data_IF_588096760405
#
_entry.id   IF_588096760405
#
_cell.length_a   1.000
_cell.length_b   1.000
_cell.length_c   1.000
_cell.angle_alpha   90.00
_cell.angle_beta   90.00
_cell.angle_gamma   90.00
#
_symmetry.space_group_name_H-M   'P 1'
#
loop_
_entity.id
_entity.type
_entity.pdbx_description
1 polymer ?
#
# COMPACT_ATOMS: atom_id res chain seq x y z
N UNK A 1 -8.76 34.96 -19.97
CA UNK A 1 -9.44 35.43 -18.49
C UNK A 1 -8.65 33.68 -17.83
N UNK A 2 -7.70 34.48 -16.72
CA UNK A 2 -6.80 33.39 -15.73
C UNK A 2 -7.50 33.01 -14.68
N UNK A 3 -8.42 31.92 -14.11
CA UNK A 3 -9.04 31.75 -13.26
C UNK A 3 -9.27 30.26 -12.85
N UNK A 4 -8.72 29.47 -11.79
CA UNK A 4 -8.88 28.66 -11.62
C UNK A 4 -8.25 27.81 -11.45
N UNK A 5 -6.46 27.84 -11.32
CA UNK A 5 -5.31 26.86 -11.33
C UNK A 5 -5.01 27.12 -10.09
N UNK A 6 -5.17 27.12 -9.01
CA UNK A 6 -4.70 26.99 -7.44
C UNK A 6 -5.39 26.48 -7.07
N UNK A 7 -6.52 26.29 -6.40
CA UNK A 7 -7.10 25.48 -5.97
C UNK A 7 -6.62 23.57 -5.90
N UNK A 8 -5.91 23.38 -6.95
CA UNK A 8 -5.45 21.81 -7.18
C UNK A 8 -4.63 21.01 -6.56
N UNK A 9 -4.08 22.07 -6.15
CA UNK A 9 -2.64 21.34 -4.44
C UNK A 9 -2.76 21.19 -3.13
N UNK A 10 -4.12 21.69 -2.56
CA UNK A 10 -4.75 21.95 -1.55
C UNK A 10 -4.41 20.56 -0.64
N UNK A 11 -4.49 19.13 -1.22
CA UNK A 11 -4.57 17.91 -0.88
C UNK A 11 -3.68 16.70 -0.72
N UNK A 12 -2.20 17.29 -1.04
CA UNK A 12 -1.61 16.80 -0.67
C UNK A 12 -0.83 17.08 0.32
N UNK A 13 -0.66 16.30 1.57
CA UNK A 13 0.33 16.77 2.64
C UNK A 13 1.20 15.66 2.72
N UNK A 14 2.49 16.37 3.34
CA UNK A 14 3.26 15.37 3.60
C UNK A 14 3.42 14.87 5.14
N UNK A 15 3.86 13.49 5.30
CA UNK A 15 3.48 12.66 6.23
C UNK A 15 3.94 13.14 7.49
N UNK A 16 5.24 13.91 7.55
CA UNK A 16 5.98 14.97 8.95
C UNK A 16 4.94 15.71 9.62
N UNK A 17 4.22 16.42 8.46
CA UNK A 17 3.75 17.57 8.69
C UNK A 17 2.64 17.27 9.49
N UNK A 18 1.58 16.38 9.06
CA UNK A 18 0.74 15.26 9.82
C UNK A 18 1.02 15.00 11.31
N UNK A 19 2.14 14.10 11.04
CA UNK A 19 2.41 14.03 12.57
C UNK A 19 2.78 14.98 13.43
N UNK A 20 3.31 16.05 13.04
CA UNK A 20 3.87 17.64 14.10
C UNK A 20 2.82 17.89 13.95
N UNK A 21 1.79 17.77 13.61
CA UNK A 21 0.47 18.59 14.00
C UNK A 21 -0.84 17.73 14.77
N UNK A 22 -0.31 16.36 15.08
CA UNK A 22 -0.82 15.51 16.01
C UNK A 22 -2.18 15.22 14.74
N UNK A 23 -2.11 15.17 13.64
CA UNK A 23 -3.41 14.75 12.84
C UNK A 23 -3.29 12.97 12.53
N UNK A 24 -1.76 13.10 12.20
CA UNK A 24 -1.75 11.22 11.74
C UNK A 24 -1.10 10.31 12.84
N UNK A 25 -1.40 9.32 12.84
CA UNK A 25 -1.43 8.05 13.55
C UNK A 25 -0.88 7.13 13.12
N UNK A 26 0.08 7.28 12.48
CA UNK A 26 1.11 6.33 11.91
C UNK A 26 1.16 4.84 12.54
N UNK A 27 1.05 4.64 13.67
CA UNK A 27 0.66 3.19 14.54
C UNK A 27 -0.34 2.88 13.89
N UNK A 28 -1.32 3.36 14.07
CA UNK A 28 -2.66 2.71 13.99
C UNK A 28 -3.43 3.13 12.66
N UNK A 29 -2.66 3.70 11.26
CA UNK A 29 -2.97 4.13 10.37
C UNK A 29 -4.25 5.13 10.18
N UNK A 30 -4.23 5.71 11.03
CA UNK A 30 -5.50 7.01 11.52
C UNK A 30 -5.29 8.22 11.19
N UNK A 31 -5.86 9.12 10.27
CA UNK A 31 -5.55 10.07 10.04
C UNK A 31 -6.92 11.35 10.61
N UNK A 32 -6.86 11.83 11.18
CA UNK A 32 -7.99 13.08 11.24
C UNK A 32 -8.24 14.18 10.62
N UNK A 33 -8.89 14.19 9.96
CA UNK A 33 -8.94 15.63 8.65
C UNK A 33 -10.63 16.38 8.87
N UNK A 34 -10.39 17.39 9.40
CA UNK A 34 -12.50 18.23 9.20
C UNK A 34 -13.46 17.37 10.63
N UNK A 35 -12.32 16.57 11.36
CA UNK A 35 -12.89 16.02 12.77
C UNK A 35 -13.92 14.60 12.19
N UNK A 36 -13.49 14.14 10.79
CA UNK A 36 -13.54 13.08 10.44
C UNK A 36 -12.15 11.76 10.43
N UNK A 37 -12.45 10.88 10.66
CA UNK A 37 -11.31 9.81 10.52
C UNK A 37 -11.19 9.39 9.28
N UNK A 38 -10.36 8.99 8.55
CA UNK A 38 -9.41 8.81 7.21
C UNK A 38 -8.20 7.68 7.64
N UNK A 39 -8.52 6.37 6.83
CA UNK A 39 -7.37 5.30 6.24
C UNK A 39 -6.84 5.23 5.44
N UNK A 40 -5.41 5.01 5.47
CA UNK A 40 -5.01 4.71 3.62
C UNK A 40 -5.36 3.62 3.16
N UNK A 41 -5.40 4.16 1.62
CA UNK A 41 -6.18 2.62 0.51
C UNK A 41 -5.22 2.81 -0.34
N UNK A 42 -5.16 2.94 -1.22
CA UNK A 42 -3.86 3.04 -2.17
C UNK A 42 -2.37 3.68 -2.28
N UNK A 43 -1.41 3.19 -2.34
CA UNK A 43 -0.12 3.99 -2.10
C UNK A 43 0.57 4.01 -3.59
N UNK A 44 1.16 4.77 -4.30
CA UNK A 44 1.62 4.59 -5.48
C UNK A 44 3.28 5.58 -5.02
N UNK A 45 4.19 4.70 -6.14
CA UNK A 45 5.54 5.32 -6.16
C UNK A 45 5.46 6.73 -6.57
N UNK A 46 6.77 7.34 -6.21
CA UNK A 46 6.42 8.31 -6.51
C UNK A 46 6.83 9.40 -8.14
N UNK A 47 7.01 8.48 -9.27
CA UNK A 47 6.64 8.54 -9.88
C UNK A 47 4.95 9.18 -10.71
N UNK A 48 4.59 8.27 -9.35
CA UNK A 48 2.88 8.16 -10.31
C UNK A 48 2.13 8.96 -9.25
N UNK A 49 3.28 10.19 -8.59
CA UNK A 49 2.17 11.33 -8.27
C UNK A 49 1.11 12.01 -8.47
N UNK A 50 1.28 11.69 -9.69
CA UNK A 50 -0.09 12.23 -10.71
C UNK A 50 -1.46 11.14 -10.26
N UNK A 51 -1.23 10.22 -10.72
CA UNK A 51 -2.31 9.37 -10.82
C UNK A 51 -2.88 9.13 -9.00
N UNK A 52 -1.94 9.13 -8.22
CA UNK A 52 -2.49 9.16 -6.78
C UNK A 52 -3.69 10.37 -6.71
N UNK A 53 -3.10 11.33 -6.84
CA UNK A 53 -4.12 13.02 -7.15
C UNK A 53 -5.20 12.55 -7.80
N UNK A 54 -5.32 11.88 -9.53
CA UNK A 54 -6.11 11.72 -10.26
C UNK A 54 -6.98 10.84 -9.40
N UNK A 55 -6.71 9.73 -8.68
CA UNK A 55 -7.30 8.58 -7.94
C UNK A 55 -8.20 9.77 -6.77
N UNK A 56 -7.48 10.69 -6.27
CA UNK A 56 -7.99 11.13 -4.89
C UNK A 56 -8.90 12.17 -5.44
N UNK A 57 -8.78 12.80 -6.39
CA UNK A 57 -10.41 14.04 -7.16
C UNK A 57 -11.26 13.05 -7.57
N UNK A 58 -11.25 12.17 -8.42
CA UNK A 58 -12.22 11.59 -9.03
C UNK A 58 -12.73 10.60 -7.50
N UNK A 59 -12.66 10.71 -6.73
CA UNK A 59 -13.39 10.39 -5.29
C UNK A 59 -13.96 11.08 -4.74
N UNK A 60 -13.48 12.74 -4.60
CA UNK A 60 -14.15 14.13 -4.12
C UNK A 60 -15.21 14.43 -4.94
N UNK A 61 -15.22 14.05 -6.16
CA UNK A 61 -16.08 14.44 -7.26
C UNK A 61 -17.53 13.34 -6.77
N UNK A 62 -17.37 12.43 -6.12
CA UNK A 62 -18.46 11.12 -6.10
C UNK A 62 -18.44 11.47 -4.68
N UNK A 63 -17.82 12.75 -3.71
CA UNK A 63 -18.65 13.29 -2.86
C UNK A 63 -17.63 12.20 -1.02
N UNK A 64 -16.94 11.73 -1.50
CA UNK A 64 -15.89 10.81 -0.82
C UNK A 64 -14.83 12.00 -0.09
N UNK A 65 -14.88 12.47 0.97
CA UNK A 65 -13.76 12.99 1.65
C UNK A 65 -12.54 11.58 1.17
N UNK A 66 -11.51 12.57 0.97
CA UNK A 66 -9.69 11.60 0.61
C UNK A 66 -8.79 13.23 0.67
N UNK A 67 -7.96 12.67 0.96
CA UNK A 67 -6.29 13.72 0.78
C UNK A 67 -5.56 12.58 0.21
N UNK A 68 -4.22 12.64 0.23
CA UNK A 68 -3.01 12.24 -0.86
C UNK A 68 -2.13 13.11 0.62
N UNK A 69 -1.47 11.82 1.16
CA UNK A 69 -0.11 11.88 1.77
C UNK A 69 1.02 11.51 1.29
N UNK A 70 2.13 12.08 1.34
CA UNK A 70 3.54 11.59 0.74
C UNK A 70 4.44 11.19 1.73
N UNK A 71 4.71 10.52 1.91
CA UNK A 71 5.77 9.26 2.92
C UNK A 71 6.83 9.78 2.83
N UNK A 72 7.86 9.40 4.10
CA UNK A 72 9.39 9.88 4.16
C UNK A 72 9.78 9.24 3.09
N UNK A 73 9.14 7.71 2.37
CA UNK A 73 10.00 7.09 1.77
C UNK A 73 9.76 7.01 0.25
N UNK A 74 9.16 8.78 -0.15
CA UNK A 74 8.59 8.80 -1.44
C UNK A 74 7.11 8.31 -2.22
N UNK A 75 6.47 7.49 -1.53
CA UNK A 75 5.28 6.99 -1.59
C UNK A 75 4.14 8.35 -1.48
N UNK A 76 3.55 8.20 -2.32
CA UNK A 76 1.66 8.93 -2.25
C UNK A 76 1.10 7.92 -1.96
N UNK A 77 0.43 8.09 -0.74
CA UNK A 77 -0.68 7.52 -0.25
C UNK A 77 -2.16 8.09 -0.37
N UNK A 78 -3.17 7.24 -1.35
CA UNK A 78 -4.50 8.72 -0.96
C UNK A 78 -5.67 7.74 0.59
N UNK A 79 -5.72 8.63 1.32
CA UNK A 79 -6.39 8.13 2.49
C UNK A 79 -7.92 8.60 2.59
N UNK A 80 -8.67 8.06 2.61
CA UNK A 80 -10.39 8.75 2.83
C UNK A 80 -10.65 8.16 3.71
N UNK A 81 -12.16 9.03 3.87
CA UNK A 81 -12.86 8.84 4.94
C UNK A 81 -13.33 7.11 5.12
N UNK A 82 -13.04 6.59 6.65
CA UNK A 82 -13.49 5.74 7.07
C UNK A 82 -15.03 5.24 7.43
N UNK A 83 -15.69 5.44 6.23
CA UNK A 83 -17.27 5.00 6.38
C UNK A 83 -17.45 3.70 7.12
N UNK A 84 -17.90 4.25 7.94
CA UNK A 84 -18.36 3.15 9.21
C UNK A 84 -19.71 2.61 8.87
N UNK A 85 -19.46 1.73 7.83
CA UNK A 85 -20.81 0.65 7.03
C UNK A 85 -20.24 -1.01 7.34
N UNK A 86 -21.04 -1.12 8.49
CA UNK A 86 -21.69 -2.86 8.38
C UNK A 86 -22.04 -3.10 7.11
N UNK A 87 -21.46 -2.89 5.85
CA UNK A 87 -22.12 -3.46 4.35
C UNK A 87 -21.25 -3.49 3.41
N UNK A 88 -20.86 -4.80 3.53
CA UNK A 88 -19.70 -5.63 2.58
C UNK A 88 -20.21 -5.34 1.37
N UNK A 89 -19.66 -4.61 0.71
CA UNK A 89 -19.59 -4.24 -1.08
C UNK A 89 -17.90 -3.98 -1.42
N UNK A 90 -17.81 -5.33 -1.80
CA UNK A 90 -16.44 -6.04 -2.34
C UNK A 90 -15.48 -4.85 -2.69
N UNK A 91 -14.96 -4.26 -1.79
CA UNK A 91 -13.64 -3.51 -2.72
C UNK A 91 -12.38 -4.73 -3.23
N UNK A 92 -11.85 -4.41 -4.16
CA UNK A 92 -10.32 -5.12 -4.65
C UNK A 92 -9.58 -4.68 -3.04
N UNK A 93 -9.00 -5.61 -3.18
CA UNK A 93 -8.09 -5.42 -1.68
C UNK A 93 -6.68 -4.92 -2.34
N UNK A 94 -6.81 -3.62 -2.00
CA UNK A 94 -5.15 -3.15 -1.76
C UNK A 94 -4.06 -3.62 -1.58
N UNK A 95 -3.16 -3.34 -2.43
CA UNK A 95 -1.75 -3.76 -2.11
C UNK A 95 -1.47 -3.11 -0.53
N UNK A 96 -1.51 -3.65 0.65
CA UNK A 96 -0.84 -3.38 1.97
C UNK A 96 1.01 -3.77 1.67
N UNK A 97 1.40 -2.77 2.27
CA UNK A 97 3.09 -2.53 2.30
C UNK A 97 2.72 -3.46 3.06
N UNK A 98 4.45 -4.51 2.41
CA UNK A 98 4.02 -5.53 3.27
C UNK A 98 5.20 -5.56 4.14
N UNK A 99 4.36 -6.44 5.63
CA UNK A 99 4.89 -6.15 6.91
C UNK A 99 5.84 -6.90 7.30
N UNK A 100 6.99 -6.34 8.18
CA UNK A 100 7.87 -7.13 8.50
C UNK A 100 7.87 -8.44 8.89
N UNK A 101 6.78 -8.60 9.75
CA UNK A 101 6.26 -10.52 9.72
C UNK A 101 6.45 -10.93 8.62
N UNK A 102 5.52 -10.84 7.85
CA UNK A 102 5.39 -11.58 6.53
C UNK A 102 6.49 -11.70 5.67
N UNK A 103 7.16 -10.57 5.81
CA UNK A 103 8.58 -10.81 4.89
C UNK A 103 9.50 -11.61 5.46
N UNK A 104 9.26 -12.06 7.19
CA UNK A 104 10.29 -13.09 7.38
C UNK A 104 9.69 -14.52 7.32
N UNK A 105 8.29 -14.75 7.41
CA UNK A 105 7.67 -15.49 6.68
C UNK A 105 8.09 -16.08 5.05
N UNK A 106 7.99 -14.94 4.34
CA UNK A 106 8.47 -15.15 3.01
C UNK A 106 10.03 -16.00 3.14
N UNK A 107 10.84 -15.27 3.75
CA UNK A 107 12.26 -15.31 4.15
C UNK A 107 12.26 -16.89 4.24
N UNK A 108 11.25 -16.93 5.12
CA UNK A 108 11.85 -18.48 6.28
C UNK A 108 11.15 -19.67 5.39
N UNK A 109 10.02 -19.54 4.67
CA UNK A 109 9.29 -20.62 3.94
C UNK A 109 10.33 -20.73 2.48
N UNK A 110 10.44 -19.63 1.68
CA UNK A 110 11.06 -19.73 0.76
C UNK A 110 12.91 -20.59 0.53
N UNK A 111 12.94 -20.12 1.78
CA UNK A 111 14.60 -20.35 1.97
C UNK A 111 14.90 -22.31 2.07
N UNK A 112 13.58 -22.89 2.58
CA UNK A 112 13.29 -24.47 2.51
C UNK A 112 13.43 -25.14 0.79
N UNK A 113 13.09 -24.38 0.13
CA UNK A 113 13.29 -24.59 -1.26
C UNK A 113 14.46 -24.02 -1.90
N UNK A 114 15.06 -22.70 -1.83
CA UNK A 114 16.06 -22.20 -2.86
C UNK A 114 17.45 -21.79 -1.68
N UNK A 115 16.95 -22.02 -0.51
CA UNK A 115 18.31 -21.75 0.54
C UNK A 115 18.73 -20.85 0.90
N UNK A 116 19.44 -19.75 1.30
CA UNK A 116 19.86 -18.57 2.16
C UNK A 116 19.77 -17.31 1.07
N UNK A 117 19.73 -18.04 0.09
CA UNK A 117 19.40 -16.71 -1.12
C UNK A 117 17.93 -16.31 -0.90
N UNK A 118 17.17 -16.97 -0.79
CA UNK A 118 15.71 -16.13 -0.28
C UNK A 118 16.11 -14.86 -0.04
N UNK A 119 16.09 -14.45 0.92
CA UNK A 119 16.83 -12.67 1.38
C UNK A 119 16.73 -11.87 0.42
N UNK A 120 17.56 -11.98 -0.96
CA UNK A 120 18.18 -11.37 -1.49
C UNK A 120 17.22 -11.80 -2.48
N UNK A 121 16.24 -12.48 -3.02
CA UNK A 121 15.50 -12.68 -4.05
C UNK A 121 14.06 -11.90 -3.49
N UNK A 122 13.52 -11.78 -2.53
CA UNK A 122 12.65 -11.31 -1.55
C UNK A 122 12.84 -9.62 -1.41
N UNK A 123 14.15 -8.69 -1.46
CA UNK A 123 14.90 -7.71 -1.32
C UNK A 123 14.60 -6.81 -2.40
N UNK A 124 15.25 -7.28 -3.58
CA UNK A 124 15.31 -7.25 -4.94
C UNK A 124 14.11 -7.15 -6.00
N UNK A 125 12.98 -8.19 -5.17
CA UNK A 125 11.40 -8.18 -5.68
C UNK A 125 10.81 -7.21 -5.50
N UNK A 126 10.82 -6.39 -3.88
CA UNK A 126 10.23 -5.45 -3.27
C UNK A 126 10.90 -4.01 -3.85
N UNK A 127 12.45 -4.01 -4.10
CA UNK A 127 12.60 -2.73 -4.87
C UNK A 127 12.41 -3.08 -6.25
N UNK A 128 12.54 -3.87 -7.21
CA UNK A 128 11.70 -3.69 -8.58
C UNK A 128 10.09 -3.48 -8.45
N UNK A 129 9.68 -4.03 -7.86
CA UNK A 129 8.23 -3.93 -7.26
C UNK A 129 7.57 -3.18 -6.22
N UNK A 130 7.82 -1.49 -6.10
CA UNK A 130 7.22 -0.69 -4.72
C UNK A 130 5.87 -0.54 -5.00
N UNK A 131 5.44 -1.31 -3.94
CA UNK A 131 4.18 -1.57 -3.94
C UNK A 131 3.40 -2.72 -4.38
N UNK A 132 4.18 -3.84 -4.58
CA UNK A 132 3.63 -5.28 -4.68
C UNK A 132 2.68 -5.75 -3.74
N UNK A 133 1.71 -6.81 -4.30
CA UNK A 133 0.71 -7.22 -2.87
C UNK A 133 1.27 -8.00 -2.68
N UNK A 134 0.81 -8.40 -1.21
CA UNK A 134 1.16 -10.00 -0.77
C UNK A 134 0.80 -11.06 -1.70
N UNK A 135 -0.37 -10.78 -2.16
CA UNK A 135 -0.64 -12.56 -2.99
C UNK A 135 0.34 -12.59 -4.49
N UNK A 136 1.06 -10.95 -4.89
CA UNK A 136 1.58 -10.70 -6.20
C UNK A 136 3.10 -11.67 -5.94
N UNK A 137 3.47 -10.59 -4.79
CA UNK A 137 4.57 -11.38 -3.85
C UNK A 137 4.63 -12.92 -3.75
N UNK A 138 4.03 -13.75 -3.34
CA UNK A 138 3.73 -14.68 -3.14
C UNK A 138 3.77 -15.82 -4.56
N UNK A 139 3.24 -15.37 -5.34
CA UNK A 139 3.35 -15.88 -7.05
C UNK A 139 4.56 -15.24 -7.81
N UNK A 140 5.03 -14.33 -7.84
CA UNK A 140 6.61 -14.46 -8.39
C UNK A 140 7.41 -15.05 -7.06
N UNK A 141 8.05 -14.95 -5.87
CA UNK A 141 8.46 -16.31 -5.43
C UNK A 141 8.41 -17.30 -5.58
N UNK A 142 7.25 -18.01 -5.65
CA UNK A 142 7.09 -19.37 -6.42
C UNK A 142 7.50 -20.06 -7.72
N UNK A 143 7.73 -18.29 -8.57
CA UNK A 143 8.24 -18.97 -10.04
C UNK A 143 9.60 -19.19 -9.45
N UNK A 144 10.76 -18.73 -8.45
CA UNK A 144 12.03 -18.61 -7.96
C UNK A 144 11.73 -20.21 -7.74
N UNK A 145 11.04 -20.93 -7.23
CA UNK A 145 11.09 -22.15 -7.07
C UNK A 145 11.45 -23.19 -7.91
N UNK A 146 12.23 -24.06 -8.87
CA UNK A 146 12.33 -25.02 -9.67
C UNK A 146 11.33 -25.98 -9.79
N UNK A 147 11.13 -26.97 -8.28
CA UNK A 147 10.58 -27.91 -9.02
C UNK A 147 8.87 -27.06 -8.88
N UNK A 148 7.87 -27.72 -9.92
CA UNK A 148 6.51 -27.18 -9.68
C UNK A 148 5.68 -27.55 -8.90
N UNK A 149 6.31 -28.74 -8.13
CA UNK A 149 5.52 -29.33 -6.34
C UNK A 149 5.27 -28.52 -5.53
N UNK A 150 6.59 -28.39 -5.73
CA UNK A 150 7.20 -27.03 -4.69
C UNK A 150 6.70 -25.67 -4.36
N UNK A 151 6.57 -25.13 -5.77
CA UNK A 151 5.75 -24.45 -5.61
C UNK A 151 4.18 -23.87 -5.65
N UNK A 152 3.50 -25.37 -5.58
CA UNK A 152 2.25 -25.70 -4.59
C UNK A 152 2.16 -25.56 -3.49
N UNK A 153 3.17 -26.49 -2.85
CA UNK A 153 3.04 -26.52 -1.62
C UNK A 153 3.50 -24.91 -1.01
N UNK A 154 4.84 -24.24 -1.58
CA UNK A 154 5.08 -23.09 -1.14
C UNK A 154 3.91 -21.64 -0.41
N UNK A 155 2.47 -22.13 -2.08
CA UNK A 155 1.75 -21.41 -2.14
C UNK A 155 0.28 -21.73 -1.37
N UNK A 156 0.16 -23.16 -0.83
CA UNK A 156 -0.78 -23.54 0.21
C UNK A 156 -0.05 -22.71 1.70
N UNK A 157 0.70 -22.74 1.99
CA UNK A 157 1.40 -22.09 3.20
C UNK A 157 0.80 -21.18 3.36
N UNK A 158 0.84 -20.12 2.36
CA UNK A 158 0.10 -18.33 2.69
C UNK A 158 -1.44 -18.65 2.59
N UNK A 159 -2.04 -19.50 1.95
CA UNK A 159 -3.33 -19.66 1.98
C UNK A 159 -3.79 -20.21 3.62
N UNK A 160 -2.90 -21.05 4.30
CA UNK A 160 -3.21 -21.35 5.47
C UNK A 160 -3.35 -20.20 6.61
N UNK A 161 -2.71 -19.34 6.41
CA UNK A 161 -1.79 -18.06 7.45
C UNK A 161 -3.52 -17.30 7.37
#
# INVERSE_FOLDING_TARGET
MVGTDLAMELWVYKEEMLLGKGLLNAKKNELTMEGKLLVPTVSFARVYRDKAVEVCRQEMEEGILCVVVETRYGFYTVWREKVDTKTERSSPPLPQPIDANFMDNCQRELAKYIGPISKFIIEEMIEENPGISKKELIEKLALQIPNESQRLEFKSYFSSL
#
